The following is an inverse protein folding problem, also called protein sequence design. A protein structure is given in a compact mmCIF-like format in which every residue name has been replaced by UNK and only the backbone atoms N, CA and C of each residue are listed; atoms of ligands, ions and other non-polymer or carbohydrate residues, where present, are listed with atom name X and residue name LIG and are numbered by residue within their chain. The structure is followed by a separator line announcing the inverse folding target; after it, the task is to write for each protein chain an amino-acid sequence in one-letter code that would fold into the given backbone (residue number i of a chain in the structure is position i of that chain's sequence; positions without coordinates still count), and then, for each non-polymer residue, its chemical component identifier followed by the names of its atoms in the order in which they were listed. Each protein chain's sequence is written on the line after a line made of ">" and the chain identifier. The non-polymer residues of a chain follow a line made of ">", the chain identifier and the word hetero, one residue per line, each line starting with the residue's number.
data_IF_150485302794
#
_entry.id   IF_150485302794
#
_cell.length_a   1.000
_cell.length_b   1.000
_cell.length_c   1.000
_cell.angle_alpha   90.00
_cell.angle_beta   90.00
_cell.angle_gamma   90.00
#
_symmetry.space_group_name_H-M   'P 1'
#
loop_
_entity.id
_entity.type
_entity.pdbx_description
1 polymer ?
#
# COMPACT_ATOMS: atom_id res chain seq x y z
N UNK A 1 -23.69 -18.46 -17.98
CA UNK A 1 -23.51 -18.55 -16.26
C UNK A 1 -24.07 -17.50 -16.53
N UNK A 2 -25.10 -17.58 -15.55
CA UNK A 2 -25.96 -16.53 -15.16
C UNK A 2 -25.77 -15.50 -13.94
N UNK A 3 -26.21 -14.54 -13.89
CA UNK A 3 -25.74 -13.44 -12.26
C UNK A 3 -26.51 -14.59 -11.38
N UNK A 4 -27.41 -15.08 -11.00
CA UNK A 4 -27.22 -16.00 -9.85
C UNK A 4 -26.70 -16.91 -9.86
N UNK A 5 -26.31 -17.45 -10.70
CA UNK A 5 -24.83 -18.62 -10.57
C UNK A 5 -23.49 -18.02 -10.01
N UNK A 6 -23.31 -16.76 -10.02
CA UNK A 6 -22.54 -15.67 -9.96
C UNK A 6 -22.71 -15.20 -8.91
N UNK A 7 -23.95 -14.58 -7.93
CA UNK A 7 -24.16 -15.01 -6.30
C UNK A 7 -23.99 -16.33 -6.05
N UNK A 8 -24.10 -17.30 -6.10
CA UNK A 8 -24.68 -18.32 -5.10
C UNK A 8 -22.97 -19.01 -5.30
N UNK A 9 -22.24 -18.78 -6.60
CA UNK A 9 -20.90 -18.89 -6.41
C UNK A 9 -19.81 -17.97 -5.08
N UNK A 10 -20.06 -16.50 -5.17
CA UNK A 10 -19.93 -16.38 -4.16
C UNK A 10 -20.07 -16.66 -2.75
N UNK A 11 -21.34 -17.35 -2.43
CA UNK A 11 -21.74 -17.90 -1.10
C UNK A 11 -21.16 -19.43 -1.12
N UNK A 12 -20.56 -20.09 -2.02
CA UNK A 12 -20.04 -21.03 -1.93
C UNK A 12 -20.42 -22.43 -2.38
N UNK A 13 -21.75 -22.31 -3.44
CA UNK A 13 -22.49 -23.38 -3.92
C UNK A 13 -21.70 -24.05 -4.76
N UNK A 14 -22.26 -25.37 -4.23
CA UNK A 14 -21.01 -26.25 -5.27
C UNK A 14 -21.32 -26.24 -6.60
N UNK A 15 -22.41 -26.28 -7.14
CA UNK A 15 -23.36 -26.62 -8.61
C UNK A 15 -22.64 -25.06 -9.18
N UNK A 16 -22.50 -23.89 -8.63
CA UNK A 16 -22.21 -22.77 -9.47
C UNK A 16 -20.85 -22.89 -9.77
N UNK A 17 -19.67 -23.29 -8.67
CA UNK A 17 -18.10 -23.37 -8.36
C UNK A 17 -17.86 -24.29 -9.49
N UNK A 18 -18.75 -25.70 -9.99
CA UNK A 18 -18.48 -26.66 -10.87
C UNK A 18 -19.02 -25.60 -12.42
N UNK A 19 -20.39 -24.83 -12.28
CA UNK A 19 -20.44 -24.25 -13.72
C UNK A 19 -19.86 -23.32 -13.90
N UNK A 20 -18.62 -22.61 -12.65
CA UNK A 20 -18.56 -21.34 -13.36
C UNK A 20 -16.57 -21.89 -13.84
N UNK A 21 -16.39 -23.20 -13.31
CA UNK A 21 -15.13 -23.58 -13.51
C UNK A 21 -15.11 -24.34 -14.83
N UNK A 22 -16.05 -24.80 -15.25
CA UNK A 22 -16.07 -25.31 -16.39
C UNK A 22 -16.55 -24.28 -18.02
N UNK A 23 -16.66 -22.97 -17.56
CA UNK A 23 -16.99 -22.18 -18.72
C UNK A 23 -15.93 -21.23 -18.96
N UNK A 24 -15.20 -21.03 -19.92
CA UNK A 24 -14.03 -20.33 -20.32
C UNK A 24 -14.95 -18.61 -20.22
N UNK A 25 -15.90 -18.42 -20.68
CA UNK A 25 -16.33 -16.89 -20.11
C UNK A 25 -16.09 -16.61 -18.71
N UNK A 26 -15.94 -17.64 -17.86
CA UNK A 26 -15.35 -16.58 -16.89
C UNK A 26 -13.82 -15.90 -16.32
N UNK A 27 -13.27 -16.47 -17.53
CA UNK A 27 -12.10 -15.47 -17.80
C UNK A 27 -12.36 -14.58 -18.04
N UNK A 28 -13.22 -14.03 -19.43
CA UNK A 28 -13.12 -12.80 -19.57
C UNK A 28 -14.14 -11.68 -18.64
N UNK A 29 -14.73 -12.40 -18.19
CA UNK A 29 -16.02 -11.67 -16.96
C UNK A 29 -15.69 -11.47 -15.72
N UNK A 30 -14.53 -12.65 -15.13
CA UNK A 30 -13.68 -12.14 -14.17
C UNK A 30 -12.45 -11.39 -14.49
N UNK A 31 -11.91 -11.19 -15.73
CA UNK A 31 -10.80 -10.14 -16.05
C UNK A 31 -11.72 -9.02 -16.08
N UNK A 32 -12.74 -8.50 -16.32
CA UNK A 32 -13.39 -7.26 -16.53
C UNK A 32 -13.53 -6.90 -15.03
N UNK A 33 -14.30 -7.63 -14.41
CA UNK A 33 -14.13 -7.33 -13.11
C UNK A 33 -12.68 -7.40 -12.22
N UNK A 34 -12.05 -8.01 -12.50
CA UNK A 34 -10.58 -7.90 -12.01
C UNK A 34 -10.08 -5.64 -12.27
N UNK A 35 -10.70 -5.60 -13.92
CA UNK A 35 -10.29 -4.20 -14.06
C UNK A 35 -11.22 -3.39 -13.57
N UNK A 36 -11.88 -3.42 -13.68
CA UNK A 36 -13.47 -2.74 -12.06
C UNK A 36 -12.85 -2.50 -10.66
N UNK A 37 -12.51 -3.94 -10.47
CA UNK A 37 -11.72 -3.90 -9.18
C UNK A 37 -10.58 -3.12 -8.72
N UNK A 38 -9.69 -2.70 -9.64
CA UNK A 38 -8.75 -2.18 -10.15
C UNK A 38 -8.67 -0.66 -10.00
N UNK A 39 -9.77 0.00 -10.75
CA UNK A 39 -10.35 0.62 -10.78
C UNK A 39 -10.82 1.58 -9.32
N UNK A 40 -11.63 0.57 -8.83
CA UNK A 40 -12.00 0.97 -7.38
C UNK A 40 -10.78 1.08 -6.71
N UNK A 41 -9.88 0.46 -6.63
CA UNK A 41 -8.47 0.87 -6.22
C UNK A 41 -7.88 2.14 -5.65
N UNK A 42 -7.72 2.22 -7.37
CA UNK A 42 -6.30 2.95 -8.13
C UNK A 42 -6.92 4.48 -8.32
N UNK A 43 -8.49 4.98 -8.29
CA UNK A 43 -9.22 5.98 -9.28
C UNK A 43 -8.60 7.41 -8.12
N UNK A 44 -8.48 6.77 -6.79
CA UNK A 44 -8.04 7.97 -5.80
C UNK A 44 -6.67 8.02 -5.33
N UNK A 45 -5.34 7.15 -6.64
CA UNK A 45 -4.14 7.62 -5.87
C UNK A 45 -3.32 7.70 -7.08
N UNK A 46 -4.09 7.56 -8.46
CA UNK A 46 -3.00 7.95 -9.03
C UNK A 46 -3.89 8.63 -10.45
N UNK A 47 -3.02 9.46 -11.13
CA UNK A 47 -3.53 10.18 -12.35
C UNK A 47 -3.58 8.78 -13.58
N UNK A 48 -5.11 8.53 -13.50
CA UNK A 48 -4.88 7.04 -14.50
C UNK A 48 -4.16 7.16 -15.75
N UNK A 49 -5.08 8.57 -16.37
CA UNK A 49 -4.53 9.18 -17.66
C UNK A 49 -3.21 9.36 -17.81
N UNK A 50 -2.47 9.65 -16.87
CA UNK A 50 -0.85 10.25 -17.18
C UNK A 50 -0.28 8.83 -16.47
N UNK A 51 -1.13 8.13 -15.69
CA UNK A 51 0.02 6.55 -15.50
C UNK A 51 -0.99 5.61 -15.27
N UNK A 52 -1.37 4.90 -17.03
CA UNK A 52 -2.55 3.64 -17.04
C UNK A 52 -1.95 2.44 -16.37
N UNK A 53 -0.56 1.98 -16.12
CA UNK A 53 -0.18 1.05 -15.64
C UNK A 53 -0.35 0.38 -14.36
N UNK A 54 -1.10 1.50 -13.54
CA UNK A 54 -1.44 1.01 -12.39
C UNK A 54 -2.97 0.30 -12.44
N UNK A 55 -3.56 0.65 -13.52
CA UNK A 55 -4.54 0.02 -13.46
C UNK A 55 -4.08 -1.91 -13.95
N UNK A 56 -2.93 -1.91 -14.46
CA UNK A 56 -2.59 -3.40 -14.60
C UNK A 56 -1.98 -4.01 -13.86
N UNK A 57 -1.85 -3.74 -12.56
CA UNK A 57 -0.45 -3.59 -11.43
C UNK A 57 -1.89 -5.11 -10.84
N UNK A 58 -3.30 -4.37 -10.32
CA UNK A 58 -3.93 -5.24 -9.55
C UNK A 58 -4.12 -6.71 -11.01
N UNK A 59 -4.15 -6.77 -12.14
CA UNK A 59 -4.26 -7.46 -12.93
C UNK A 59 -3.36 -8.44 -12.58
N UNK A 60 -2.08 -8.20 -12.77
CA UNK A 60 -1.04 -8.71 -13.02
C UNK A 60 -0.56 -9.40 -11.49
N UNK A 61 -0.64 -8.53 -10.19
CA UNK A 61 -1.13 -9.26 -8.89
C UNK A 61 -1.71 -10.43 -8.79
N UNK A 62 -2.81 -10.57 -9.39
CA UNK A 62 -3.86 -11.17 -9.53
C UNK A 62 -3.75 -12.97 -10.31
N UNK A 63 -2.93 -12.55 -11.59
CA UNK A 63 -2.40 -13.52 -12.39
C UNK A 63 -1.49 -14.40 -11.50
N UNK A 64 -0.32 -13.60 -10.85
CA UNK A 64 0.60 -13.89 -10.23
C UNK A 64 0.28 -14.91 -8.71
N UNK A 65 -0.55 -14.55 -7.91
CA UNK A 65 -1.07 -15.12 -7.06
C UNK A 65 -2.19 -16.18 -7.69
N UNK A 66 -2.63 -16.48 -8.07
CA UNK A 66 -3.69 -17.66 -9.08
C UNK A 66 -2.64 -18.74 -9.31
N UNK A 67 -1.84 -17.76 -10.54
CA UNK A 67 -0.55 -18.93 -10.59
C UNK A 67 0.04 -19.72 -9.39
N UNK A 68 0.44 -18.80 -8.21
CA UNK A 68 0.76 -19.44 -7.27
C UNK A 68 0.54 -20.61 -6.18
N UNK A 69 -0.74 -20.11 -6.27
CA UNK A 69 -1.74 -21.35 -5.64
C UNK A 69 -2.16 -22.21 -6.48
N UNK A 70 -2.91 -22.11 -7.52
CA UNK A 70 -3.00 -22.85 -8.32
C UNK A 70 -1.74 -24.21 -8.72
N UNK A 71 -0.17 -23.83 -8.86
CA UNK A 71 0.59 -24.71 -9.20
C UNK A 71 1.51 -25.48 -7.52
N UNK A 72 0.75 -24.52 -6.30
CA UNK A 72 1.01 -25.67 -5.06
C UNK A 72 -0.21 -26.77 -5.26
N UNK A 73 -0.95 -26.49 -5.44
CA UNK A 73 -2.57 -27.56 -5.27
C UNK A 73 -1.98 -28.35 -6.67
N UNK A 74 -1.80 -27.93 -8.03
CA UNK A 74 -1.15 -29.00 -8.75
C UNK A 74 -0.45 -29.97 -8.84
N UNK A 75 1.15 -29.12 -7.92
CA UNK A 75 1.80 -29.93 -7.45
C UNK A 75 1.63 -30.85 -6.18
N UNK A 76 1.20 -30.62 -5.23
CA UNK A 76 0.23 -31.26 -4.28
C UNK A 76 -0.57 -32.80 -4.81
N UNK A 77 -1.25 -32.32 -5.74
CA UNK A 77 -1.91 -33.69 -6.62
C UNK A 77 -0.86 -34.39 -7.77
N UNK A 78 0.03 -33.68 -8.47
CA UNK A 78 1.02 -34.48 -8.59
C UNK A 78 1.73 -35.30 -7.58
N UNK A 79 2.12 -35.54 -6.28
CA UNK A 79 2.68 -35.73 -5.26
C UNK A 79 1.73 -37.15 -4.85
N UNK A 80 0.25 -36.36 -4.57
CA UNK A 80 -0.68 -37.54 -4.29
C UNK A 80 -1.00 -38.57 -5.36
N UNK A 81 -0.06 -38.26 -6.18
CA UNK A 81 -0.46 -39.98 -7.53
C UNK A 81 -2.48 -39.73 -7.96
N UNK A 82 -3.31 -38.23 -7.82
CA UNK A 82 -4.11 -37.95 -8.53
C UNK A 82 -4.57 -38.10 -10.07
N UNK A 83 -5.29 -38.29 -10.60
CA UNK A 83 -6.01 -37.74 -11.37
C UNK A 83 -6.13 -36.41 -12.06
N UNK A 84 -5.33 -35.83 -12.91
CA UNK A 84 -5.23 -34.35 -13.38
C UNK A 84 -5.86 -34.23 -14.62
N UNK A 85 -6.59 -33.15 -14.92
CA UNK A 85 -6.31 -32.19 -16.34
C UNK A 85 -5.65 -31.90 -16.96
N UNK A 86 -5.28 -31.48 -17.80
CA UNK A 86 -4.46 -30.99 -18.12
C UNK A 86 -4.08 -29.74 -17.44
N UNK A 87 -2.59 -29.21 -17.73
CA UNK A 87 -2.16 -28.32 -16.60
C UNK A 87 -2.88 -27.14 -17.41
N UNK A 88 -3.22 -26.24 -18.49
CA UNK A 88 -2.91 -25.37 -19.21
C UNK A 88 -4.89 -24.99 -18.80
N UNK A 89 -5.21 -26.14 -19.25
CA UNK A 89 -6.92 -26.44 -18.83
C UNK A 89 -7.22 -25.59 -17.61
N UNK A 90 -6.38 -26.64 -16.50
CA UNK A 90 -7.19 -26.55 -15.26
C UNK A 90 -6.59 -25.25 -14.31
N UNK A 91 -5.65 -24.80 -15.17
CA UNK A 91 -4.81 -23.32 -14.75
C UNK A 91 -6.06 -22.31 -14.83
N UNK A 92 -6.34 -22.28 -16.02
CA UNK A 92 -7.18 -21.02 -16.94
C UNK A 92 -8.38 -21.29 -16.33
N UNK A 93 -9.22 -22.12 -15.98
CA UNK A 93 -10.18 -22.40 -15.37
C UNK A 93 -9.95 -22.38 -13.32
N UNK A 94 -9.32 -22.96 -13.31
CA UNK A 94 -8.59 -21.72 -11.76
C UNK A 94 -8.61 -20.31 -11.66
N UNK A 95 -7.78 -19.57 -13.00
CA UNK A 95 -8.12 -18.41 -13.14
C UNK A 95 -9.21 -17.43 -13.08
N UNK A 96 -10.04 -18.11 -13.84
CA UNK A 96 -11.04 -17.71 -14.18
C UNK A 96 -12.01 -17.42 -12.92
N UNK A 97 -12.40 -18.56 -11.93
CA UNK A 97 -12.27 -19.37 -10.66
C UNK A 97 -12.38 -18.03 -9.31
N UNK A 98 -10.79 -17.71 -9.66
CA UNK A 98 -10.20 -16.61 -8.66
C UNK A 98 -10.21 -15.34 -9.04
N UNK A 99 -10.81 -14.65 -10.28
CA UNK A 99 -11.01 -13.67 -10.69
C UNK A 99 -12.46 -12.98 -10.88
N UNK A 100 -13.37 -14.38 -10.67
CA UNK A 100 -14.88 -14.20 -10.19
C UNK A 100 -15.18 -13.37 -8.57
N UNK A 101 -13.78 -13.93 -7.87
CA UNK A 101 -14.07 -12.98 -6.37
C UNK A 101 -13.93 -11.65 -6.49
N UNK A 102 -13.63 -11.17 -7.85
CA UNK A 102 -13.14 -10.04 -7.66
C UNK A 102 -13.58 -8.97 -7.22
N UNK A 103 -15.40 -8.93 -7.49
CA UNK A 103 -16.38 -7.78 -7.14
C UNK A 103 -16.18 -7.84 -5.80
N UNK A 104 -16.29 -8.66 -4.70
CA UNK A 104 -16.35 -8.25 -2.90
C UNK A 104 -15.22 -7.33 -2.73
N UNK A 105 -13.77 -6.84 -3.57
CA UNK A 105 -13.09 -6.18 -3.40
C UNK A 105 -13.78 -4.56 -3.58
N UNK A 106 -14.42 -4.92 -4.43
CA UNK A 106 -15.49 -2.97 -4.39
C UNK A 106 -15.78 -2.59 -3.43
N UNK A 107 -15.82 -2.86 -1.45
CA UNK A 107 -16.02 -3.19 -0.37
C UNK A 107 -14.77 -2.31 0.08
N UNK A 108 -13.55 -2.06 -0.33
CA UNK A 108 -13.10 -1.48 -0.03
C UNK A 108 -12.62 -0.13 -0.73
N UNK A 109 -12.92 -0.22 -1.89
CA UNK A 109 -13.47 1.07 -3.01
C UNK A 109 -14.08 2.26 -2.47
N UNK A 110 -15.08 1.64 -0.74
CA UNK A 110 -15.98 2.92 -0.08
C UNK A 110 -14.91 3.91 -0.11
N UNK A 111 -15.13 4.90 -0.03
CA UNK A 111 -14.76 6.11 0.22
C UNK A 111 -14.68 6.94 1.79
N UNK A 112 -14.50 5.82 3.02
CA UNK A 112 -14.66 5.83 4.12
C UNK A 112 -14.11 7.52 4.77
N UNK A 113 -13.68 8.10 4.39
CA UNK A 113 -12.81 9.33 4.72
C UNK A 113 -13.75 10.51 4.70
N UNK A 114 -14.96 9.99 4.22
CA UNK A 114 -15.90 10.87 3.77
C UNK A 114 -17.06 10.83 5.08
N UNK A 115 -16.98 9.94 5.50
CA UNK A 115 -17.84 9.72 6.39
C UNK A 115 -17.16 9.85 8.04
N UNK A 116 -15.83 8.90 8.03
CA UNK A 116 -15.32 8.92 9.07
C UNK A 116 -14.34 10.10 9.06
N UNK A 117 -13.66 10.05 10.77
CA UNK A 117 -12.74 10.62 11.10
C UNK A 117 -11.10 9.51 10.58
N UNK A 118 -10.06 10.28 10.36
CA UNK A 118 -9.12 9.78 9.99
C UNK A 118 -8.43 8.63 10.46
N UNK A 119 -8.58 8.56 11.70
CA UNK A 119 -8.34 6.96 12.70
C UNK A 119 -9.81 6.07 11.76
N UNK A 120 -10.86 6.64 12.29
CA UNK A 120 -11.84 6.02 11.80
C UNK A 120 -11.95 5.41 10.52
N UNK A 121 -11.95 5.55 9.91
CA UNK A 121 -11.24 5.29 7.95
C UNK A 121 -10.45 4.27 8.26
N UNK A 122 -9.19 4.61 9.00
CA UNK A 122 -8.26 3.61 8.55
C UNK A 122 -8.48 2.14 9.33
N UNK A 123 -9.07 2.47 10.60
CA UNK A 123 -9.86 1.35 10.74
C UNK A 123 -11.20 0.65 9.99
N UNK A 124 -11.70 1.14 9.49
CA UNK A 124 -12.91 0.61 8.41
C UNK A 124 -12.55 0.34 7.53
N UNK A 125 -11.04 0.50 6.80
CA UNK A 125 -10.23 -0.19 5.57
C UNK A 125 -9.73 -1.07 6.31
N UNK A 126 -9.24 -1.41 7.27
CA UNK A 126 -8.52 -2.70 7.78
C UNK A 126 -9.49 -3.64 8.21
N UNK A 127 -10.91 -3.00 8.88
CA UNK A 127 -12.01 -3.93 8.84
C UNK A 127 -12.50 -4.59 7.27
N UNK A 128 -12.89 -3.84 6.71
CA UNK A 128 -13.02 -4.40 5.12
C UNK A 128 -12.33 -5.01 4.48
N UNK A 129 -11.14 -4.85 4.78
CA UNK A 129 -9.67 -5.57 4.44
C UNK A 129 -9.79 -7.44 4.79
N UNK A 130 -9.86 -6.96 5.77
CA UNK A 130 -9.92 -8.54 6.93
C UNK A 130 -11.18 -9.24 6.84
N UNK A 131 -12.60 -8.83 6.23
CA UNK A 131 -13.56 -8.92 5.91
C UNK A 131 -13.80 -10.20 4.63
N UNK A 132 -13.04 -8.68 3.89
CA UNK A 132 -12.98 -9.56 2.19
C UNK A 132 -11.78 -10.67 2.06
N UNK A 133 -10.53 -10.55 2.46
CA UNK A 133 -9.74 -11.68 2.92
C UNK A 133 -10.59 -12.84 3.43
N UNK A 134 -10.66 -12.92 4.56
CA UNK A 134 -11.55 -13.83 5.24
C UNK A 134 -12.19 -14.48 3.99
N UNK A 135 -13.41 -14.08 3.78
CA UNK A 135 -14.34 -14.10 2.92
C UNK A 135 -13.70 -14.97 1.15
N UNK A 136 -12.67 -14.44 0.73
CA UNK A 136 -11.61 -15.17 -0.05
C UNK A 136 -11.48 -16.37 0.03
N UNK A 137 -10.56 -16.27 1.56
CA UNK A 137 -9.71 -17.49 2.02
C UNK A 137 -11.26 -18.62 1.80
N UNK A 138 -12.35 -18.52 2.67
CA UNK A 138 -13.26 -19.63 2.63
C UNK A 138 -13.67 -19.92 1.39
N UNK A 139 -13.81 -19.64 0.56
CA UNK A 139 -14.65 -19.10 -0.87
C UNK A 139 -13.08 -20.12 -1.25
N UNK A 140 -12.17 -20.13 -1.64
CA UNK A 140 -10.95 -20.57 -2.15
C UNK A 140 -10.87 -22.23 -1.44
N UNK A 141 -11.19 -22.02 -0.23
CA UNK A 141 -11.15 -23.48 0.29
C UNK A 141 -11.87 -24.36 0.07
N UNK A 142 -13.64 -23.85 -0.59
CA UNK A 142 -14.48 -24.14 -0.64
C UNK A 142 -14.57 -24.91 -2.39
N UNK A 143 -13.72 -23.64 -3.03
CA UNK A 143 -12.99 -24.36 -4.56
C UNK A 143 -12.83 -25.67 -4.74
N UNK A 144 -11.51 -25.51 -3.54
CA UNK A 144 -10.34 -27.14 -3.79
C UNK A 144 -11.46 -28.08 -3.02
N UNK A 145 -12.12 -28.11 -2.71
CA UNK A 145 -13.24 -28.85 -1.95
C UNK A 145 -13.96 -29.48 -2.84
N UNK A 146 -14.49 -28.77 -3.91
CA UNK A 146 -15.66 -28.98 -5.14
C UNK A 146 -14.96 -29.17 -6.29
N UNK A 147 -13.49 -28.36 -6.86
CA UNK A 147 -13.20 -28.99 -8.15
C UNK A 147 -11.83 -30.24 -7.96
N UNK A 148 -11.46 -30.05 -7.42
CA UNK A 148 -10.25 -31.23 -6.84
C UNK A 148 -10.77 -32.31 -5.81
N UNK A 149 -11.92 -32.30 -5.43
CA UNK A 149 -12.10 -33.32 -4.43
C UNK A 149 -11.82 -33.33 -2.82
N UNK A 150 -10.71 -31.91 -2.40
CA UNK A 150 -9.61 -32.37 -1.25
C UNK A 150 -10.81 -32.18 -0.28
N UNK A 151 -10.58 -32.90 1.02
CA UNK A 151 -11.06 -32.70 2.45
C UNK A 151 -11.33 -31.47 3.13
N UNK A 152 -11.99 -30.85 3.54
CA UNK A 152 -12.09 -29.14 4.45
C UNK A 152 -11.08 -29.48 4.85
N UNK A 153 -10.05 -29.90 5.64
CA UNK A 153 -8.83 -29.83 6.19
C UNK A 153 -7.45 -29.62 5.51
N UNK A 154 -7.51 -30.41 4.22
CA UNK A 154 -6.61 -30.32 3.29
C UNK A 154 -6.35 -28.99 2.48
N UNK A 155 -7.66 -28.58 2.07
CA UNK A 155 -7.68 -27.54 1.19
C UNK A 155 -7.57 -25.99 2.37
N UNK A 156 -8.16 -26.46 3.77
CA UNK A 156 -8.10 -25.03 4.39
C UNK A 156 -6.43 -24.87 4.59
N UNK A 157 -5.55 -26.08 5.33
CA UNK A 157 -4.30 -26.05 4.96
C UNK A 157 -3.22 -25.68 4.30
N UNK A 158 -3.95 -25.71 2.57
CA UNK A 158 -2.67 -25.50 1.64
C UNK A 158 -3.07 -23.89 1.24
N UNK A 159 -4.91 -23.09 1.54
CA UNK A 159 -5.34 -22.27 1.60
C UNK A 159 -4.34 -21.36 2.27
N UNK A 160 -4.26 -21.35 3.53
CA UNK A 160 -3.79 -21.15 4.54
C UNK A 160 -2.37 -20.72 4.16
N UNK A 161 -1.54 -22.02 4.22
CA UNK A 161 0.24 -21.90 3.79
C UNK A 161 -0.22 -20.89 2.67
N UNK A 162 -0.68 -20.73 1.28
CA UNK A 162 -0.74 -19.72 0.51
C UNK A 162 -0.50 -18.17 0.83
N UNK A 163 -1.98 -17.87 1.74
CA UNK A 163 -2.51 -16.97 2.02
C UNK A 163 -1.40 -16.24 2.87
N UNK A 164 -0.55 -17.11 3.94
CA UNK A 164 0.21 -16.26 4.98
C UNK A 164 1.44 -16.29 3.93
N UNK A 165 2.36 -17.01 3.33
CA UNK A 165 3.58 -16.78 2.56
C UNK A 165 3.22 -15.80 1.70
N UNK A 166 2.05 -15.63 1.07
CA UNK A 166 1.75 -14.07 0.48
C UNK A 166 1.63 -13.14 1.33
N UNK A 167 0.95 -12.92 2.00
CA UNK A 167 0.87 -12.19 2.97
C UNK A 167 2.15 -11.70 3.46
N UNK A 168 2.94 -12.87 4.35
CA UNK A 168 4.49 -12.53 4.53
C UNK A 168 5.51 -11.66 2.85
N UNK A 169 5.28 -12.53 2.09
CA UNK A 169 6.20 -11.97 1.12
C UNK A 169 5.54 -10.31 0.66
N UNK A 170 4.62 -10.29 0.44
CA UNK A 170 4.12 -8.53 0.53
C UNK A 170 4.85 -7.92 1.42
N UNK A 171 4.50 -8.57 2.58
CA UNK A 171 5.00 -7.55 3.61
C UNK A 171 6.61 -6.93 3.42
N UNK A 172 7.29 -8.33 2.95
CA UNK A 172 8.72 -8.26 2.71
C UNK A 172 8.93 -7.54 1.68
N UNK A 173 8.31 -7.42 0.54
CA UNK A 173 9.02 -6.72 -0.71
C UNK A 173 8.48 -5.68 -0.89
N UNK A 174 7.50 -5.26 0.11
CA UNK A 174 6.90 -3.54 0.70
C UNK A 174 7.90 -2.98 1.20
N UNK A 175 7.84 -3.68 2.91
CA UNK A 175 8.94 -3.45 3.80
C UNK A 175 10.35 -3.05 3.39
N UNK A 176 10.35 -1.59 3.24
CA UNK A 176 11.98 -1.32 2.18
C UNK A 176 12.83 -1.76 3.56
N UNK A 177 13.87 -2.13 2.93
CA UNK A 177 15.08 -2.85 3.79
C UNK A 177 15.80 -1.54 4.44
N UNK A 178 15.84 -0.46 3.93
CA UNK A 178 16.09 0.69 4.30
C UNK A 178 14.86 2.00 4.94
N UNK A 179 14.56 2.13 6.31
CA UNK A 179 13.72 2.60 6.96
C UNK A 179 13.08 3.40 6.76
N UNK A 180 13.27 4.60 5.76
CA UNK A 180 12.60 5.69 5.41
C UNK A 180 10.97 5.40 5.08
N UNK A 181 10.51 4.73 4.26
CA UNK A 181 9.53 4.68 2.78
C UNK A 181 8.57 3.54 4.02
N UNK A 182 7.30 4.68 4.52
CA UNK A 182 6.04 3.45 5.11
C UNK A 182 5.61 2.12 4.04
N UNK A 183 4.94 1.20 4.58
CA UNK A 183 4.65 0.12 4.75
C UNK A 183 3.62 0.22 3.31
N UNK A 184 4.09 -0.07 2.00
CA UNK A 184 3.52 0.47 0.80
C UNK A 184 2.35 -0.81 0.03
N UNK A 185 2.49 -1.77 0.66
CA UNK A 185 0.68 -2.65 0.52
C UNK A 185 -0.08 -2.02 1.35
N UNK A 186 -0.09 -1.31 2.92
CA UNK A 186 -1.05 -0.48 3.51
C UNK A 186 -1.71 0.63 2.57
N UNK A 187 -0.85 1.37 2.49
CA UNK A 187 -0.56 2.16 1.36
C UNK A 187 -1.20 2.06 -0.22
N UNK A 188 -0.29 1.16 -0.67
CA UNK A 188 -1.17 1.11 -1.90
C UNK A 188 -2.34 0.19 -2.34
N UNK A 189 -2.62 -0.55 -1.42
CA UNK A 189 -3.75 -1.04 -1.17
C UNK A 189 -5.11 -0.51 -0.51
N UNK A 190 -4.55 0.10 0.75
CA UNK A 190 -5.27 0.77 1.66
C UNK A 190 -5.72 2.23 1.11
N UNK A 191 -4.98 2.92 0.35
CA UNK A 191 -4.91 4.05 0.23
C UNK A 191 -4.76 5.19 1.36
N UNK A 192 -4.17 4.54 2.17
CA UNK A 192 -3.68 5.32 3.67
C UNK A 192 -2.46 5.89 3.31
N UNK A 193 -2.72 7.03 3.44
CA UNK A 193 -1.65 8.18 3.22
C UNK A 193 -1.50 8.37 4.75
N UNK A 194 -0.44 8.12 5.67
CA UNK A 194 -0.28 8.08 7.17
C UNK A 194 0.24 9.53 7.31
N UNK A 195 -0.94 10.42 7.85
CA UNK A 195 -0.55 11.96 7.83
C UNK A 195 -0.26 12.25 9.28
N UNK A 196 -0.77 11.41 10.60
CA UNK A 196 -0.48 11.55 11.79
C UNK A 196 0.28 10.19 12.10
N UNK A 197 1.28 10.58 13.28
CA UNK A 197 2.23 9.14 13.87
C UNK A 197 1.47 8.59 14.26
N UNK A 198 0.19 8.74 14.77
CA UNK A 198 -0.81 8.00 15.17
C UNK A 198 -1.40 6.60 14.07
N UNK A 199 -1.76 7.11 13.07
CA UNK A 199 -1.95 6.19 12.08
C UNK A 199 -1.00 5.57 10.88
N UNK A 200 0.25 6.23 11.68
CA UNK A 200 1.89 4.93 11.47
C UNK A 200 1.75 4.14 12.29
N UNK A 201 1.68 4.59 13.28
CA UNK A 201 1.77 3.09 14.90
C UNK A 201 0.69 2.04 14.61
N UNK A 202 -0.88 2.68 14.33
CA UNK A 202 -1.70 1.81 13.63
C UNK A 202 -1.38 0.72 12.76
N UNK A 203 -0.49 1.22 11.77
CA UNK A 203 -0.53 0.51 10.79
C UNK A 203 0.55 -0.32 10.90
N UNK A 204 1.85 0.49 11.45
CA UNK A 204 2.69 -0.87 12.18
C UNK A 204 2.44 -1.48 13.01
N UNK A 205 1.90 -1.57 14.11
CA UNK A 205 0.93 -2.38 15.10
C UNK A 205 0.22 -2.97 13.90
N UNK A 206 -0.37 -3.53 13.00
CA UNK A 206 -1.01 -4.05 12.36
C UNK A 206 -0.29 -5.08 11.66
N UNK A 207 1.01 -4.17 10.70
CA UNK A 207 2.26 -4.91 10.28
C UNK A 207 2.76 -5.70 11.11
N UNK A 208 2.82 -5.57 12.20
CA UNK A 208 3.81 -6.34 13.16
C UNK A 208 2.97 -7.75 13.33
N UNK A 209 1.38 -6.96 14.07
CA UNK A 209 0.41 -8.48 14.39
C UNK A 209 0.11 -9.45 12.84
N UNK A 210 0.45 -8.93 12.21
CA UNK A 210 -0.18 -9.73 10.61
C UNK A 210 1.73 -10.86 10.68
N UNK A 211 3.02 -9.91 10.50
CA UNK A 211 3.94 -10.51 10.68
C UNK A 211 3.80 -11.36 11.84
N UNK A 212 4.14 -11.11 12.60
CA UNK A 212 3.74 -12.05 14.16
C UNK A 212 3.11 -13.20 13.88
N UNK A 213 1.94 -13.60 13.41
CA UNK A 213 1.17 -14.01 13.35
C UNK A 213 1.39 -15.03 12.19
N UNK A 214 2.04 -14.52 11.24
CA UNK A 214 1.84 -15.37 10.01
C UNK A 214 3.36 -16.20 10.07
N UNK A 215 4.67 -15.82 10.95
CA UNK A 215 5.55 -16.39 10.96
C UNK A 215 5.86 -17.12 12.31
N UNK A 216 4.69 -17.16 13.16
CA UNK A 216 3.89 -18.48 14.45
C UNK A 216 3.17 -19.45 13.67
N UNK A 217 2.54 -18.69 12.59
CA UNK A 217 1.26 -19.93 11.86
C UNK A 217 1.75 -20.66 10.66
N UNK A 218 2.73 -20.32 9.37
CA UNK A 218 3.62 -20.61 8.61
C UNK A 218 3.79 -22.12 8.65
N UNK A 219 4.89 -22.47 9.80
CA UNK A 219 5.47 -23.59 10.49
C UNK A 219 3.81 -24.85 10.61
N UNK A 220 3.36 -24.44 11.16
CA UNK A 220 2.06 -25.53 11.40
C UNK A 220 1.48 -25.47 10.24
N UNK A 221 0.98 -24.67 8.77
CA UNK A 221 0.65 -24.86 7.65
C UNK A 221 1.73 -25.63 7.01
N UNK A 222 3.08 -25.12 6.81
CA UNK A 222 3.75 -26.04 6.12
C UNK A 222 3.98 -27.84 6.76
N UNK A 223 3.83 -28.19 7.73
CA UNK A 223 3.81 -29.44 8.72
C UNK A 223 2.75 -30.08 8.65
N UNK A 224 1.44 -29.18 8.53
CA UNK A 224 -0.01 -29.71 8.13
C UNK A 224 0.25 -30.28 6.45
N UNK A 225 0.49 -29.05 5.86
CA UNK A 225 0.14 -29.68 4.14
C UNK A 225 0.91 -30.50 3.92
N UNK A 226 2.42 -31.19 4.37
CA UNK A 226 3.42 -32.44 3.96
C UNK A 226 2.78 -33.52 4.67
N UNK A 227 2.17 -33.65 6.09
CA UNK A 227 1.28 -34.61 7.04
C UNK A 227 0.36 -35.14 6.04
N UNK A 228 -0.74 -33.71 5.75
CA UNK A 228 -2.13 -34.02 4.93
C UNK A 228 -1.51 -34.75 3.51
N UNK A 229 -0.37 -34.44 2.87
CA UNK A 229 0.19 -34.87 1.58
C UNK A 229 0.44 -36.55 1.95
N UNK A 230 0.88 -36.59 2.61
CA UNK A 230 1.29 -37.66 2.86
C UNK A 230 0.56 -38.96 3.16
N UNK A 231 -0.54 -38.51 4.31
CA UNK A 231 -1.91 -39.51 3.97
C UNK A 231 -2.31 -39.98 3.07
N UNK A 232 -2.70 -41.41 3.24
CA UNK A 232 -3.25 -42.35 2.40
C UNK A 232 -4.75 -41.40 1.37
N UNK A 233 -4.62 -41.97 0.61
CA UNK A 233 -5.29 -41.32 -0.67
C UNK A 233 -6.97 -41.18 -0.11
N UNK A 234 -7.14 -40.04 0.10
CA UNK A 234 -9.09 -39.86 0.16
C UNK A 234 -9.12 -39.73 -1.41
N UNK A 235 -10.66 -40.13 -1.66
CA UNK A 235 -11.42 -40.44 -3.11
C UNK A 235 -11.14 -38.65 -3.57
N UNK A 236 -10.04 -38.08 -3.47
CA UNK A 236 -10.36 -36.99 -4.43
C UNK A 236 -9.97 -37.38 -5.42
N UNK A 237 -10.61 -36.85 -6.72
CA UNK A 237 -10.36 -36.40 -8.00
C UNK A 237 -10.72 -35.55 -8.32
N UNK A 238 -9.62 -35.12 -9.37
CA UNK A 238 -10.13 -33.74 -10.13
C UNK A 238 -11.29 -34.22 -10.79
N UNK A 239 -12.77 -33.14 -11.01
CA UNK A 239 -13.84 -33.58 -11.23
C UNK A 239 -13.29 -32.88 -12.33
N UNK A 240 -13.36 -33.83 -13.78
CA UNK A 240 -13.49 -33.50 -15.00
C UNK A 240 -13.94 -32.60 -15.79
N UNK A 241 -13.20 -31.69 -16.10
CA UNK A 241 -13.57 -30.23 -16.42
C UNK A 241 -14.09 -30.20 -17.93
N UNK A 242 -15.24 -30.43 -18.36
CA UNK A 242 -15.58 -30.53 -19.73
C UNK A 242 -15.92 -29.21 -20.17
N UNK A 243 -14.97 -28.74 -20.91
CA UNK A 243 -14.91 -27.40 -21.23
C UNK A 243 -16.48 -26.86 -21.80
N UNK A 244 -17.02 -26.46 -21.49
CA UNK A 244 -18.80 -25.56 -22.03
C UNK A 244 -18.71 -24.25 -22.08
N UNK A 245 -18.65 -24.38 -23.91
CA UNK A 245 -18.10 -22.81 -24.28
C UNK A 245 -19.67 -22.15 -24.69
N UNK A 246 -20.57 -22.09 -23.75
CA UNK A 246 -22.07 -21.55 -23.12
C UNK A 246 -21.71 -20.11 -23.21
N UNK A 247 -22.24 -19.22 -24.33
CA UNK A 247 -22.06 -18.15 -23.49
C UNK A 247 -22.50 -17.72 -22.28
N UNK A 248 -22.14 -16.36 -21.66
CA UNK A 248 -22.94 -15.71 -20.51
C UNK A 248 -24.28 -15.51 -20.81
N UNK A 249 -25.35 -15.48 -19.36
CA UNK A 249 -26.72 -14.58 -19.74
C UNK A 249 -26.04 -12.72 -20.24
N UNK A 250 -26.43 -12.46 -20.40
CA UNK A 250 -26.81 -10.93 -21.03
C UNK A 250 -26.68 -10.35 -20.05
N UNK A 251 -27.43 -10.56 -19.26
CA UNK A 251 -27.26 -9.69 -18.18
C UNK A 251 -26.06 -9.81 -17.23
N UNK A 252 -25.59 -10.99 -16.72
CA UNK A 252 -24.25 -10.95 -16.13
C UNK A 252 -22.96 -10.58 -16.74
N UNK A 253 -23.19 -10.44 -18.33
CA UNK A 253 -21.85 -9.83 -19.62
C UNK A 253 -22.05 -8.49 -19.54
N UNK A 254 -23.67 -7.79 -19.95
CA UNK A 254 -24.03 -6.21 -19.57
C UNK A 254 -23.39 -6.13 -17.81
N UNK A 255 -24.01 -6.59 -17.01
CA UNK A 255 -23.16 -5.91 -15.72
C UNK A 255 -21.57 -5.84 -15.31
N UNK A 256 -20.64 -6.93 -16.01
CA UNK A 256 -19.33 -6.55 -16.29
C UNK A 256 -18.72 -5.78 -16.85
N UNK A 257 -19.84 -5.29 -18.00
CA UNK A 257 -19.09 -4.30 -19.16
C UNK A 257 -19.48 -2.77 -18.23
N UNK A 258 -21.09 -2.79 -17.30
CA UNK A 258 -21.52 -1.72 -17.10
C UNK A 258 -20.58 -1.36 -15.98
N UNK A 259 -19.40 -2.47 -14.94
CA UNK A 259 -18.92 -2.25 -14.19
C UNK A 259 -17.57 -1.82 -14.64
N UNK A 260 -17.34 -1.61 -15.55
CA UNK A 260 -16.48 -1.04 -15.97
C UNK A 260 -16.38 -0.13 -17.11
N UNK A 261 -17.39 0.48 -17.36
CA UNK A 261 -17.68 1.94 -17.73
C UNK A 261 -18.47 2.56 -16.63
N UNK A 262 -18.84 2.28 -16.02
CA UNK A 262 -19.31 2.75 -14.57
C UNK A 262 -18.11 3.84 -14.22
N UNK A 263 -16.88 2.83 -14.08
CA UNK A 263 -15.60 3.69 -13.31
C UNK A 263 -15.37 4.93 -14.38
N UNK A 264 -15.51 4.37 -15.79
CA UNK A 264 -15.16 5.23 -17.07
C UNK A 264 -15.60 6.85 -16.54
N UNK A 265 -16.97 6.40 -16.80
CA UNK A 265 -17.73 8.10 -16.35
C UNK A 265 -17.91 8.32 -15.07
N UNK A 266 -17.18 7.79 -13.56
CA UNK A 266 -16.53 8.81 -12.58
C UNK A 266 -15.45 9.40 -12.58
N UNK A 267 -14.42 8.52 -13.22
CA UNK A 267 -13.04 9.07 -13.52
C UNK A 267 -13.14 10.60 -14.07
N UNK A 268 -13.33 11.20 -15.14
CA UNK A 268 -14.01 12.91 -15.10
C UNK A 268 -13.69 13.23 -13.70
N UNK A 269 -15.01 12.99 -12.95
CA UNK A 269 -15.18 14.03 -11.52
C UNK A 269 -14.26 13.47 -10.24
N UNK A 270 -13.96 12.34 -10.32
CA UNK A 270 -12.65 12.04 -9.71
C UNK A 270 -11.02 12.26 -9.87
N UNK A 271 -10.92 12.47 -10.77
CA UNK A 271 -9.48 12.70 -11.07
C UNK A 271 -8.82 13.90 -11.59
N UNK A 272 -9.46 15.25 -11.12
CA UNK A 272 -9.11 17.20 -11.25
C UNK A 272 -8.10 16.93 -10.21
N UNK A 273 -8.45 16.55 -9.22
CA UNK A 273 -7.22 16.81 -8.10
C UNK A 273 -6.01 15.85 -8.41
N UNK A 274 -6.29 14.94 -8.66
CA UNK A 274 -5.24 13.89 -8.80
C UNK A 274 -3.94 14.26 -10.19
N UNK A 275 -4.84 14.51 -11.37
CA UNK A 275 -4.20 15.76 -11.70
C UNK A 275 -3.37 17.08 -11.71
N UNK A 276 -3.93 17.58 -10.86
CA UNK A 276 -3.12 18.89 -10.14
C UNK A 276 -2.19 18.23 -9.60
N UNK A 277 -2.47 17.08 -8.46
CA UNK A 277 -1.48 16.64 -7.71
C UNK A 277 -0.26 16.27 -8.45
N UNK A 278 -0.61 15.38 -9.61
CA UNK A 278 0.54 14.85 -10.65
C UNK A 278 1.95 15.78 -11.62
N UNK A 279 1.14 16.85 -11.75
CA UNK A 279 1.35 17.77 -12.21
C UNK A 279 2.36 18.66 -11.41
N UNK A 280 2.33 18.73 -10.43
CA UNK A 280 3.29 19.40 -9.18
C UNK A 280 3.98 18.59 -8.74
N UNK A 281 3.57 17.24 -8.62
CA UNK A 281 4.92 16.30 -8.57
C UNK A 281 6.03 16.14 -9.79
N UNK A 282 5.38 16.29 -10.44
CA UNK A 282 5.93 16.79 -12.03
C UNK A 282 7.12 17.44 -11.97
N UNK A 283 6.51 18.63 -11.60
CA UNK A 283 7.25 20.05 -11.61
C UNK A 283 8.46 19.79 -10.79
N UNK A 284 8.29 18.99 -9.47
CA UNK A 284 8.93 18.95 -8.22
C UNK A 284 10.50 18.16 -8.94
N UNK A 285 9.73 17.13 -9.37
CA UNK A 285 11.02 15.88 -9.77
C UNK A 285 11.56 16.71 -11.20
N UNK A 286 11.29 17.53 -11.71
CA UNK A 286 12.23 18.18 -12.69
C UNK A 286 12.91 19.25 -12.28
N UNK A 287 12.72 19.38 -11.68
CA UNK A 287 13.43 20.55 -10.10
C UNK A 287 12.62 21.89 -10.54
N UNK A 288 11.59 22.20 -11.18
CA UNK A 288 11.06 23.55 -11.41
C UNK A 288 10.05 24.43 -10.16
N UNK A 289 10.57 24.07 -9.47
CA UNK A 289 10.20 24.20 -7.83
C UNK A 289 8.97 25.57 -7.90
N UNK A 290 9.79 26.78 -7.97
CA UNK A 290 9.43 28.02 -8.02
C UNK A 290 7.80 27.80 -8.68
N UNK A 291 7.89 27.55 -10.68
CA UNK A 291 6.53 27.33 -10.97
C UNK A 291 5.76 26.48 -10.23
N UNK A 292 6.01 25.38 -9.19
CA UNK A 292 5.24 24.34 -8.48
C UNK A 292 4.75 25.19 -7.17
N UNK A 293 5.28 25.96 -6.52
CA UNK A 293 4.80 26.60 -6.20
C UNK A 293 3.23 27.52 -6.25
N UNK A 294 4.02 28.50 -7.79
CA UNK A 294 3.07 29.10 -8.42
C UNK A 294 1.74 28.46 -8.65
N UNK A 295 2.16 27.29 -9.55
CA UNK A 295 0.82 26.82 -9.64
C UNK A 295 -0.40 26.96 -8.64
N UNK A 296 0.61 26.05 -7.29
CA UNK A 296 -0.43 25.63 -6.35
C UNK A 296 -0.87 26.60 -5.66
N UNK A 297 0.20 28.06 -5.80
CA UNK A 297 -0.68 29.12 -5.12
C UNK A 297 -2.12 29.56 -5.85
N UNK A 298 -2.29 29.24 -7.22
CA UNK A 298 -3.29 29.63 -8.08
C UNK A 298 -4.49 28.55 -7.32
N UNK A 299 -4.31 27.45 -6.32
CA UNK A 299 -5.04 26.43 -6.42
C UNK A 299 -5.29 26.66 -4.43
N UNK A 300 -6.41 26.10 -4.01
CA UNK A 300 -7.07 26.29 -2.62
C UNK A 300 -6.85 24.87 -2.03
N UNK A 301 -6.13 24.47 -0.64
CA UNK A 301 -6.43 23.35 -0.29
C UNK A 301 -7.25 22.46 -0.50
N UNK A 302 -8.46 22.84 -0.82
CA UNK A 302 -9.80 21.43 -1.51
C UNK A 302 -9.64 21.10 -2.77
N UNK A 303 -8.71 21.76 -3.32
CA UNK A 303 -8.47 21.82 -4.78
C UNK A 303 -7.37 20.12 -4.53
N UNK A 304 -6.54 19.87 -3.91
CA UNK A 304 -5.94 18.67 -3.69
C UNK A 304 -6.46 17.54 -2.95
N UNK A 305 -6.02 16.32 -3.20
CA UNK A 305 -6.64 14.59 -2.47
C UNK A 305 -6.67 15.39 -1.12
N UNK A 306 -7.53 15.25 0.26
CA UNK A 306 -7.50 15.01 1.45
C UNK A 306 -6.37 14.41 1.83
N UNK A 307 -5.58 13.49 1.27
CA UNK A 307 -4.53 12.93 2.12
C UNK A 307 -3.39 13.30 1.50
N UNK A 308 -3.35 14.44 0.08
CA UNK A 308 -1.97 14.89 -0.13
C UNK A 308 -1.16 15.96 0.79
N UNK A 309 -0.20 16.00 0.41
CA UNK A 309 1.21 17.11 1.39
C UNK A 309 2.07 17.12 0.23
N UNK A 310 2.18 18.69 0.17
CA UNK A 310 2.84 19.07 -0.76
C UNK A 310 4.16 18.95 -0.89
N UNK A 311 4.88 18.42 -1.68
CA UNK A 311 6.57 17.98 -2.06
C UNK A 311 7.22 19.57 -1.67
N UNK A 312 8.86 19.00 -1.48
CA UNK A 312 9.10 17.26 -1.16
C UNK A 312 8.25 16.47 0.38
N UNK A 313 7.82 15.40 -0.34
CA UNK A 313 6.95 14.88 0.43
C UNK A 313 8.25 13.30 1.42
N UNK A 314 8.18 13.48 2.64
CA UNK A 314 9.76 12.38 3.33
C UNK A 314 10.41 13.49 3.94
N UNK A 315 10.77 12.34 5.33
CA UNK A 315 11.52 13.06 6.29
C UNK A 315 13.08 13.98 6.04
N UNK A 316 13.35 12.96 4.65
CA UNK A 316 15.10 13.74 4.35
C UNK A 316 15.28 14.66 3.01
N UNK A 317 14.16 14.38 1.91
CA UNK A 317 14.12 15.05 1.05
C UNK A 317 15.40 14.51 -0.27
N UNK A 318 16.23 13.80 0.35
CA UNK A 318 17.28 13.11 -0.49
C UNK A 318 16.60 12.41 -1.98
N UNK A 319 15.30 11.24 -1.84
CA UNK A 319 14.75 10.65 -2.48
C UNK A 319 13.94 10.94 -3.93
N UNK A 320 13.56 12.38 -3.91
CA UNK A 320 13.06 13.13 -4.89
C UNK A 320 13.61 14.14 -5.57
N UNK A 321 14.91 14.38 -5.95
CA UNK A 321 16.02 15.05 -6.46
C UNK A 321 16.33 16.23 -6.02
N UNK A 322 17.41 16.89 -6.34
CA UNK A 322 17.71 18.15 -5.52
C UNK A 322 17.10 18.80 -4.78
N UNK A 323 15.42 18.32 -4.74
CA UNK A 323 15.17 19.87 -4.19
C UNK A 323 15.29 19.60 -2.82
N UNK A 324 15.77 20.20 -1.80
CA UNK A 324 15.54 20.23 -0.29
C UNK A 324 14.18 20.81 0.42
N UNK A 325 13.96 20.35 1.51
CA UNK A 325 12.90 21.49 1.68
C UNK A 325 12.92 22.83 2.37
N UNK A 326 14.44 22.85 2.55
CA UNK A 326 15.60 24.50 2.55
C UNK A 326 15.12 25.26 1.50
N UNK A 327 15.34 24.49 0.13
CA UNK A 327 15.15 24.89 -0.93
C UNK A 327 13.92 25.78 -1.26
N UNK A 328 13.13 24.84 -1.07
CA UNK A 328 11.48 24.95 -1.05
C UNK A 328 11.44 27.12 -0.14
N UNK A 329 11.65 26.93 1.13
CA UNK A 329 11.76 27.76 1.98
C UNK A 329 12.09 28.94 1.62
N UNK A 330 13.16 29.00 0.25
CA UNK A 330 14.49 30.03 0.14
C UNK A 330 13.49 31.06 -0.82
N UNK A 331 12.42 29.67 -1.71
CA UNK A 331 11.88 30.87 -2.50
C UNK A 331 10.30 31.23 -1.91
N UNK A 332 9.87 30.24 -1.01
CA UNK A 332 8.62 30.59 -0.45
C UNK A 332 9.04 32.51 0.08
N UNK A 333 10.43 32.21 0.77
CA UNK A 333 10.48 33.87 1.29
C UNK A 333 10.94 34.86 0.24
N UNK A 334 11.46 34.29 -1.09
CA UNK A 334 11.61 35.43 -2.45
C UNK A 334 9.86 35.76 -2.97
N UNK A 335 9.44 34.95 -3.09
CA UNK A 335 8.06 35.12 -4.39
C UNK A 335 7.22 35.32 -3.12
N UNK A 336 6.13 35.76 -3.67
CA UNK A 336 4.85 36.16 -3.14
C UNK A 336 3.68 34.29 -3.57
N UNK A 337 3.69 33.66 -2.17
CA UNK A 337 3.34 32.63 -2.36
C UNK A 337 1.90 32.12 -1.27
N UNK A 338 1.15 31.43 -2.05
CA UNK A 338 -0.47 31.49 -1.32
C UNK A 338 -0.19 31.08 0.13
N UNK A 339 -0.98 32.16 1.17
CA UNK A 339 -0.51 31.63 2.53
C UNK A 339 -0.69 30.26 3.05
N UNK A 340 -1.83 29.69 2.48
CA UNK A 340 -1.63 28.05 2.39
C UNK A 340 -0.51 27.37 2.43
N UNK A 341 0.67 27.83 1.43
CA UNK A 341 1.29 27.12 1.63
C UNK A 341 2.11 27.37 2.70
N UNK A 342 3.13 28.39 3.23
CA UNK A 342 3.45 28.40 3.71
C UNK A 342 3.26 27.95 5.29
N UNK A 343 2.02 28.21 5.67
CA UNK A 343 1.46 26.96 6.66
C UNK A 343 1.37 25.83 5.99
N UNK A 344 1.63 24.93 5.42
CA UNK A 344 1.72 23.34 5.21
C UNK A 344 3.09 22.92 4.97
N UNK A 345 4.45 24.36 4.88
CA UNK A 345 5.41 24.01 4.54
C UNK A 345 6.16 24.14 6.32
N UNK A 346 5.52 24.88 6.99
CA UNK A 346 6.01 25.80 8.44
C UNK A 346 5.63 24.64 9.03
N UNK A 347 4.49 23.58 9.38
CA UNK A 347 4.05 22.57 9.52
C UNK A 347 5.31 21.29 9.03
N UNK A 348 5.15 20.87 8.05
CA UNK A 348 5.96 20.08 7.92
C UNK A 348 8.27 20.66 8.26
N UNK A 349 7.82 21.52 8.12
CA UNK A 349 9.59 22.01 8.64
C UNK A 349 9.58 21.86 10.30
N UNK A 350 8.45 22.12 10.87
CA UNK A 350 8.08 22.13 12.44
C UNK A 350 8.47 20.46 12.54
N UNK A 351 7.97 19.86 11.80
CA UNK A 351 7.90 18.08 11.82
C UNK A 351 9.06 17.95 11.90
N UNK A 352 10.03 18.40 10.67
CA UNK A 352 11.35 18.14 10.39
C UNK A 352 12.13 18.26 11.48
N UNK A 353 11.93 19.40 11.90
CA UNK A 353 13.18 20.09 13.33
C UNK A 353 12.91 18.91 14.48
N UNK A 354 11.78 18.54 14.75
CA UNK A 354 10.97 17.93 15.83
C UNK A 354 11.95 16.68 15.70
N UNK A 355 12.44 16.30 14.90
CA UNK A 355 12.66 14.46 14.90
C UNK A 355 14.52 15.08 14.86
N UNK A 356 14.96 14.97 16.08
CA UNK A 356 16.67 14.94 16.42
C UNK A 356 17.25 14.12 15.31
N UNK A 357 16.93 13.81 14.00
CA UNK A 357 17.56 13.24 13.09
C UNK A 357 18.26 14.10 11.91
N UNK A 358 17.03 14.94 11.83
CA UNK A 358 18.25 16.04 11.27
C UNK A 358 19.87 16.62 11.76
N UNK A 359 19.65 16.37 13.02
CA UNK A 359 21.27 16.49 13.47
C UNK A 359 21.96 15.49 12.35
N UNK A 360 22.22 14.83 11.64
CA UNK A 360 22.73 13.99 11.15
C UNK A 360 23.25 14.33 9.40
N UNK A 361 22.26 15.30 9.35
CA UNK A 361 22.70 16.02 7.99
C UNK A 361 23.98 16.46 8.20
N UNK A 362 24.91 17.04 6.59
CA UNK A 362 25.71 17.05 6.64
C UNK A 362 26.16 18.87 7.15
N UNK A 363 27.12 19.23 7.38
CA UNK A 363 27.18 20.52 8.15
C UNK A 363 27.19 21.92 7.25
N UNK A 364 27.24 21.39 5.73
CA UNK A 364 26.54 22.56 4.69
C UNK A 364 24.38 23.10 5.14
N UNK A 365 24.20 21.78 5.39
CA UNK A 365 22.79 21.48 5.30
C UNK A 365 22.24 22.27 6.99
N UNK A 366 23.32 21.91 7.47
CA UNK A 366 23.19 22.23 9.05
C UNK A 366 23.07 23.98 9.34
N UNK A 367 24.01 24.68 8.60
CA UNK A 367 24.42 25.97 8.19
C UNK A 367 23.34 26.63 8.02
N UNK A 368 22.70 26.19 6.93
CA UNK A 368 21.49 26.32 6.21
C UNK A 368 19.92 26.59 6.63
N UNK A 369 19.62 25.16 8.00
CA UNK A 369 18.28 25.33 8.67
C UNK A 369 18.98 26.68 9.78
N UNK A 370 20.33 27.07 10.20
CA UNK A 370 20.46 28.19 11.67
C UNK A 370 20.26 29.01 10.30
N UNK A 371 20.61 29.61 9.09
CA UNK A 371 20.52 30.31 8.37
C UNK A 371 18.70 30.81 8.15
N UNK A 372 18.09 30.01 7.95
CA UNK A 372 17.13 29.80 7.55
C UNK A 372 15.99 30.40 8.54
N UNK A 373 15.95 29.88 10.02
CA UNK A 373 15.38 29.77 11.21
C UNK A 373 15.68 31.64 11.37
N UNK A 374 16.93 32.15 11.37
CA UNK A 374 17.39 33.89 11.41
C UNK A 374 16.54 34.16 10.48
N UNK A 375 16.02 34.06 9.32
CA UNK A 375 15.58 35.10 8.36
C UNK A 375 14.11 34.65 8.71
N UNK A 376 13.26 33.32 9.35
CA UNK A 376 12.13 33.70 9.60
C UNK A 376 11.37 34.44 10.73
N UNK A 377 10.07 34.65 10.47
CA UNK A 377 9.51 35.63 11.58
C UNK A 377 9.08 34.46 12.51
N UNK A 378 8.61 33.37 12.38
CA UNK A 378 8.81 31.54 12.80
C UNK A 378 9.90 31.44 13.78
N UNK A 379 10.51 32.03 13.19
CA UNK A 379 12.50 31.73 13.31
C UNK A 379 12.72 31.23 14.85
N UNK A 380 12.26 31.78 15.79
CA UNK A 380 12.68 31.54 17.57
C UNK A 380 11.86 30.38 17.76
N UNK A 381 10.78 30.21 17.73
CA UNK A 381 10.00 28.84 18.15
C UNK A 381 10.53 27.85 17.42
N UNK A 382 10.84 28.17 16.07
CA UNK A 382 11.23 27.07 15.51
C UNK A 382 12.77 26.54 15.96
N UNK A 383 13.21 27.72 16.21
CA UNK A 383 14.92 27.55 16.74
C UNK A 383 14.42 26.73 18.35
N UNK A 384 13.66 27.20 19.22
CA UNK A 384 13.57 25.91 20.37
C UNK A 384 13.46 24.80 20.03
N UNK A 385 12.20 23.92 19.22
CA UNK A 385 11.97 23.17 18.74
C UNK A 385 13.00 22.20 18.43
N UNK A 386 14.07 22.94 17.56
CA UNK A 386 15.49 22.36 16.93
C UNK A 386 16.52 22.14 18.51
N UNK A 387 16.64 23.06 19.00
CA UNK A 387 17.18 22.71 20.62
C UNK A 387 17.01 21.87 20.96
N UNK A 388 15.42 21.82 21.67
CA UNK A 388 15.01 20.90 22.51
C UNK A 388 15.04 19.46 21.63
N UNK A 389 15.00 19.23 20.45
CA UNK A 389 15.45 17.78 19.55
C UNK A 389 16.57 17.78 19.86
N UNK A 390 17.82 18.54 19.83
CA UNK A 390 18.80 18.06 20.09
C UNK A 390 19.57 18.02 21.27
N UNK A 391 18.90 18.37 22.18
CA UNK A 391 18.87 18.20 23.51
C UNK A 391 18.54 16.58 23.94
N UNK A 392 17.75 16.36 24.17
CA UNK A 392 17.04 15.34 24.19
C UNK A 392 17.56 14.35 23.07
N UNK A 393 18.19 14.23 22.20
CA UNK A 393 19.49 13.36 21.34
C UNK A 393 20.38 13.30 21.86
N UNK A 394 21.06 14.41 22.52
CA UNK A 394 22.43 13.98 23.25
C UNK A 394 22.10 13.12 24.79
N UNK A 395 21.20 13.55 25.36
CA UNK A 395 20.26 12.96 26.21
C UNK A 395 20.43 11.39 26.27
N UNK A 396 19.44 11.07 24.85
CA UNK A 396 19.88 9.13 24.64
C UNK A 396 20.63 9.34 24.27
N UNK A 397 22.01 9.83 23.84
CA UNK A 397 23.24 9.51 23.48
C UNK A 397 24.05 8.85 24.91
N UNK A 398 23.82 9.83 26.12
CA UNK A 398 24.72 9.42 27.29
C UNK A 398 23.85 9.03 27.48
N UNK A 399 22.82 8.71 28.00
CA UNK A 399 22.08 7.05 28.40
C UNK A 399 22.34 5.75 27.67
N UNK A 400 23.14 5.77 26.88
CA UNK A 400 23.31 4.44 25.60
C UNK A 400 24.74 4.06 26.18
N UNK A 401 25.18 4.69 27.22
CA UNK A 401 26.56 3.85 28.02
C UNK A 401 27.98 3.18 26.30
N UNK A 402 27.88 4.00 25.55
CA UNK A 402 28.45 3.44 24.05
C UNK A 402 29.99 3.61 24.40
N UNK A 403 30.63 2.49 24.31
CA UNK A 403 32.31 2.83 24.66
C UNK A 403 32.84 3.90 23.71
N UNK A 404 33.64 4.94 24.72
CA UNK A 404 34.52 5.90 23.47
C UNK A 404 33.88 5.20 22.17
N UNK A 405 34.84 4.22 21.89
CA UNK A 405 35.23 3.70 20.37
C UNK A 405 33.93 3.90 19.69
N UNK A 406 32.86 3.05 20.24
CA UNK A 406 31.44 3.01 19.61
C UNK A 406 30.91 4.70 19.16
N UNK A 407 31.12 5.05 20.32
CA UNK A 407 30.78 6.83 20.35
C UNK A 407 31.40 7.72 18.94
N UNK A 408 32.41 7.46 19.05
CA UNK A 408 33.30 8.13 17.74
C UNK A 408 33.43 7.51 16.45
N UNK A 409 32.34 6.21 16.31
CA UNK A 409 32.24 5.79 15.23
C UNK A 409 31.04 5.85 15.08
N UNK A 410 29.78 6.14 16.04
CA UNK A 410 28.71 6.46 15.27
C UNK A 410 28.73 7.75 15.57
N UNK A 411 29.43 8.79 16.42
CA UNK A 411 28.81 9.92 16.52
C UNK A 411 30.66 10.76 16.28
N UNK A 412 30.58 11.27 14.92
CA UNK A 412 32.37 11.92 14.35
C UNK A 412 32.11 13.19 15.29
N UNK A 413 33.42 13.65 15.62
CA UNK A 413 33.72 14.76 16.63
C UNK A 413 33.04 15.83 15.67
N UNK A 414 32.44 16.98 16.32
CA UNK A 414 31.34 17.88 15.52
C UNK A 414 32.67 18.72 14.88
N UNK A 415 32.50 18.79 13.64
CA UNK A 415 33.12 19.56 13.14
C UNK A 415 32.78 21.61 13.62
N UNK A 416 33.78 21.73 13.88
CA UNK A 416 33.96 23.74 14.18
C UNK A 416 32.59 24.03 13.14
N UNK A 417 32.13 24.04 12.18
CA UNK A 417 31.00 24.54 11.38
C UNK A 417 29.96 24.18 11.97
N UNK A 418 29.78 22.73 12.49
CA UNK A 418 28.65 21.97 12.86
C UNK A 418 28.59 22.47 14.73
N UNK A 419 29.24 23.06 15.20
CA UNK A 419 29.41 23.37 16.65
C UNK A 419 28.74 24.44 16.43
N UNK A 420 29.61 25.61 15.45
CA UNK A 420 28.87 27.01 15.39
C UNK A 420 26.99 26.89 14.72
N UNK A 421 27.00 26.12 13.91
CA UNK A 421 25.33 25.83 13.66
C UNK A 421 24.64 25.68 15.29
N UNK A 422 24.81 24.92 15.62
CA UNK A 422 23.69 24.37 16.77
C UNK A 422 24.11 25.60 17.86
N UNK A 423 25.15 26.35 18.36
CA UNK A 423 25.38 27.39 19.14
C UNK A 423 24.42 28.39 18.31
N UNK A 424 24.53 28.53 17.26
CA UNK A 424 23.46 29.57 16.92
C UNK A 424 22.11 29.46 16.56
N UNK A 425 21.55 27.90 16.32
CA UNK A 425 20.07 27.80 16.89
C UNK A 425 19.94 27.75 18.59
N UNK A 426 20.62 27.20 19.29
CA UNK A 426 20.59 27.53 20.71
C UNK A 426 19.87 29.38 21.09
N UNK A 427 21.06 29.51 20.70
CA UNK A 427 21.54 31.57 20.82
C UNK A 427 19.86 32.41 20.70
N UNK A 428 19.59 31.86 19.11
CA UNK A 428 18.36 32.17 18.39
C UNK A 428 16.73 31.80 19.05
N UNK A 429 17.14 30.02 20.34
CA UNK A 429 16.23 29.80 20.65
C UNK A 429 16.04 30.55 22.28
N UNK A 430 16.88 30.97 22.36
CA UNK A 430 17.10 31.75 24.03
C UNK A 430 16.30 33.19 24.03
N UNK A 431 16.64 33.99 23.17
CA UNK A 431 15.98 35.27 22.51
C UNK A 431 14.10 35.09 22.93
N UNK A 432 14.45 36.08 24.08
CA UNK A 432 13.00 36.91 24.61
C UNK A 432 12.27 37.43 23.78
#
# INVERSE_FOLDING_TARGET
>A
MSATTWLNYLTGNEQAIRQVSSNLWSLLIGGLFVISAGFARTYRKYDLRHQPRFLLFPLAASLASSAALFNLVYLQSWLADLSRPAYFRAWLSFVGLFWMTAPLAWIYGVPYERFLSAAGAVKARLWSLALVSLWRVLLMVRVLEVVVGYGVTRATLLVLLFADAVAMLAIHLTTPRNRSVGLPLLTGMGGITPKRRADVRLLQATGGCVTGLGCATLPVWIIGSLVVAALPRSRASWTDIAVVVAPPDTGLFVFAIGSVSLWLLVLPFTQPKQRLRYRIENLFRAGRVAEALAEMSVHVPADFPASWEPPPAGRFGHEQGNTSLLGVFDIIRRDRTAPWLREAYLAQLKEYLGEALWYWLDDDSLLQVAGLLKQLPEGMLLARIAADAIDKLNDQVDDLHYSEEDTERFLPKPSKQRTEAIDGIRVLAAKR
#
